data_IF_869097868406
#
_entry.id   IF_869097868406
#
_cell.length_a   1.000
_cell.length_b   1.000
_cell.length_c   1.000
_cell.angle_alpha   90.00
_cell.angle_beta   90.00
_cell.angle_gamma   90.00
#
_symmetry.space_group_name_H-M   'P 1'
#
loop_
_entity.id
_entity.type
_entity.pdbx_description
1 polymer ?
#
# COMPACT_ATOMS: atom_id res chain seq x y z
N UNK A 1 8.01 -20.66 -9.28
CA UNK A 1 8.75 -19.39 -8.63
C UNK A 1 7.17 -18.81 -8.54
N UNK A 2 7.13 -17.97 -7.44
CA UNK A 2 6.57 -16.96 -6.94
C UNK A 2 4.86 -17.07 -7.27
N UNK A 3 4.06 -17.51 -5.88
CA UNK A 3 3.01 -16.90 -5.96
C UNK A 3 2.57 -15.64 -5.97
N UNK A 4 2.09 -15.39 -7.33
CA UNK A 4 1.31 -13.89 -7.70
C UNK A 4 0.71 -13.46 -6.30
N UNK A 5 0.49 -11.88 -6.19
CA UNK A 5 -0.28 -11.93 -5.38
C UNK A 5 -1.65 -11.59 -5.58
N UNK A 6 -2.63 -12.86 -6.07
CA UNK A 6 -3.57 -13.28 -6.28
C UNK A 6 -4.34 -13.18 -5.22
N UNK A 7 -5.22 -11.91 -4.37
CA UNK A 7 -6.46 -11.39 -3.98
C UNK A 7 -6.96 -12.80 -2.83
N UNK A 8 -6.53 -13.96 -2.39
CA UNK A 8 -6.48 -14.71 -1.55
C UNK A 8 -8.74 -14.30 -1.21
N UNK A 9 -9.49 -14.54 -2.08
CA UNK A 9 -10.90 -14.35 -1.99
C UNK A 9 -11.71 -15.69 -1.10
N UNK A 10 -10.39 -15.90 0.08
CA UNK A 10 -10.61 -16.78 1.31
C UNK A 10 -10.08 -15.60 2.05
N UNK A 11 -10.99 -15.08 3.23
CA UNK A 11 -11.08 -14.69 4.16
C UNK A 11 -9.83 -13.12 4.42
N UNK A 12 -10.70 -12.22 4.94
CA UNK A 12 -10.74 -11.14 5.71
C UNK A 12 -9.11 -10.33 6.06
N UNK A 13 -8.23 -10.41 5.31
CA UNK A 13 -7.06 -10.10 4.78
C UNK A 13 -6.96 -8.38 4.54
N UNK A 14 -7.99 -7.27 5.35
CA UNK A 14 -7.52 -6.24 4.77
C UNK A 14 -5.63 -6.28 4.55
N UNK A 15 -5.27 -5.40 3.73
CA UNK A 15 -3.91 -4.92 3.18
C UNK A 15 -3.84 -4.31 4.81
N UNK A 16 -2.86 -4.36 5.27
CA UNK A 16 -2.56 -4.00 6.89
C UNK A 16 -1.22 -2.82 6.51
N UNK A 17 -1.71 -1.72 7.03
CA UNK A 17 -0.39 -0.44 7.27
C UNK A 17 0.44 -0.70 8.04
N UNK A 18 1.71 -0.87 8.38
CA UNK A 18 2.97 -1.14 8.90
C UNK A 18 3.36 0.08 9.42
N UNK A 19 3.64 0.02 10.64
CA UNK A 19 4.58 1.84 10.96
C UNK A 19 6.15 0.87 11.81
N UNK A 20 7.36 1.75 11.11
CA UNK A 20 8.43 2.18 12.07
C UNK A 20 8.40 3.42 12.72
N UNK A 21 9.06 3.23 14.02
CA UNK A 21 8.98 4.84 14.74
C UNK A 21 10.33 4.40 15.62
N UNK A 22 10.86 5.80 15.33
CA UNK A 22 12.20 5.80 15.82
C UNK A 22 12.22 6.03 17.44
N UNK A 23 11.70 7.12 18.15
CA UNK A 23 11.70 7.26 19.20
C UNK A 23 10.66 6.66 20.15
N UNK A 24 10.88 6.24 21.34
CA UNK A 24 9.61 5.86 22.39
C UNK A 24 8.96 6.53 22.05
N UNK A 25 8.82 7.76 22.26
CA UNK A 25 7.38 9.00 21.74
C UNK A 25 7.18 8.19 20.68
N UNK A 26 7.02 8.50 19.26
CA UNK A 26 7.14 7.75 18.38
C UNK A 26 6.44 6.86 18.08
N UNK A 27 7.12 5.33 18.78
CA UNK A 27 6.34 4.28 18.85
C UNK A 27 5.11 3.96 19.79
N UNK A 28 5.04 5.28 20.97
CA UNK A 28 3.75 5.24 21.52
C UNK A 28 2.49 5.73 20.59
N UNK A 29 3.00 6.79 20.02
CA UNK A 29 2.20 7.41 19.16
C UNK A 29 1.53 6.45 17.70
N UNK A 30 2.88 5.79 17.36
CA UNK A 30 2.42 4.70 16.60
C UNK A 30 0.91 3.57 16.94
N UNK A 31 1.15 3.31 18.14
CA UNK A 31 0.52 2.17 18.70
C UNK A 31 -0.66 2.80 19.50
N UNK A 32 -0.18 3.93 19.73
CA UNK A 32 -2.10 4.48 20.25
C UNK A 32 -3.04 4.59 18.72
N UNK A 33 -2.46 5.34 17.62
CA UNK A 33 -2.94 5.02 16.25
C UNK A 33 -2.92 3.66 15.64
N UNK A 34 -3.17 2.35 16.78
CA UNK A 34 -3.14 1.46 16.29
C UNK A 34 -2.57 0.82 14.98
N UNK A 35 -1.39 1.26 14.38
CA UNK A 35 -0.54 0.85 13.37
C UNK A 35 0.23 -0.57 13.96
N UNK A 36 0.16 -1.54 12.90
CA UNK A 36 0.89 -2.71 13.29
C UNK A 36 2.66 -1.88 13.36
N UNK A 37 3.45 -2.37 14.55
CA UNK A 37 4.65 -2.01 13.87
C UNK A 37 5.15 -3.73 13.08
N UNK A 38 6.40 -3.04 11.92
CA UNK A 38 7.12 -3.95 11.32
C UNK A 38 8.40 -4.61 12.49
N UNK A 39 7.82 -5.80 12.64
CA UNK A 39 9.15 -6.07 13.49
C UNK A 39 10.41 -7.30 13.03
N UNK A 40 10.43 -6.98 11.56
CA UNK A 40 11.16 -7.53 10.92
C UNK A 40 11.45 -7.16 9.68
N UNK A 41 12.63 -6.56 8.93
CA UNK A 41 12.39 -6.15 7.95
C UNK A 41 13.46 -4.88 7.61
N UNK A 42 14.55 -4.55 6.15
CA UNK A 42 15.53 -3.70 5.96
C UNK A 42 14.55 -2.46 4.98
N UNK A 43 14.35 -1.29 5.74
CA UNK A 43 13.61 0.00 5.23
C UNK A 43 15.19 0.74 4.36
N UNK A 44 14.86 0.88 2.99
CA UNK A 44 15.95 1.07 2.40
C UNK A 44 15.40 2.88 2.01
N UNK A 45 16.23 3.91 1.78
CA UNK A 45 16.12 5.55 0.82
C UNK A 45 16.04 5.95 1.83
N UNK A 46 15.07 7.23 1.53
CA UNK A 46 15.01 8.24 2.72
C UNK A 46 14.43 7.74 3.90
N UNK A 47 13.51 7.11 3.94
CA UNK A 47 12.80 6.77 5.32
C UNK A 47 13.58 5.94 5.97
N UNK A 48 14.28 5.20 5.55
CA UNK A 48 15.44 4.70 6.55
C UNK A 48 16.50 5.53 6.96
N UNK A 49 17.13 6.42 6.41
CA UNK A 49 17.83 7.29 6.21
C UNK A 49 17.52 7.91 7.22
N UNK A 50 15.83 8.67 7.21
CA UNK A 50 15.29 9.69 8.77
C UNK A 50 15.90 8.40 10.04
N UNK A 51 15.25 7.02 9.73
CA UNK A 51 14.59 6.49 11.08
C UNK A 51 16.29 5.97 12.00
N UNK A 52 17.45 6.93 11.41
CA UNK A 52 18.66 6.53 11.48
C UNK A 52 19.04 7.55 11.93
N UNK A 53 18.94 8.57 11.28
CA UNK A 53 19.33 9.83 11.56
C UNK A 53 18.53 10.58 13.37
N UNK A 54 17.51 10.24 13.20
CA UNK A 54 16.46 10.80 14.25
C UNK A 54 17.43 10.33 15.77
N UNK A 55 18.44 9.27 15.72
CA UNK A 55 19.14 8.74 16.75
C UNK A 55 20.12 9.72 17.34
N UNK A 56 20.27 10.99 16.66
CA UNK A 56 21.35 11.69 16.70
C UNK A 56 20.35 13.06 17.45
N UNK A 57 19.80 13.66 16.74
CA UNK A 57 18.56 14.97 16.66
C UNK A 57 17.63 14.81 17.68
N UNK A 58 17.53 13.68 18.33
CA UNK A 58 15.82 13.37 18.90
C UNK A 58 14.87 13.89 18.46
N UNK A 59 14.54 13.62 17.41
CA UNK A 59 13.17 14.05 16.35
C UNK A 59 12.21 13.00 16.43
N UNK A 60 11.18 12.92 16.63
CA UNK A 60 10.15 11.61 16.09
C UNK A 60 10.32 11.67 14.86
N UNK A 61 10.49 10.05 14.20
CA UNK A 61 9.93 9.72 12.80
C UNK A 61 9.26 8.15 12.99
N UNK A 62 8.25 8.63 12.47
CA UNK A 62 7.22 7.52 11.95
C UNK A 62 7.14 7.15 10.01
N UNK A 63 7.58 6.19 9.73
CA UNK A 63 7.79 5.48 8.38
C UNK A 63 6.53 4.42 8.44
N UNK A 64 5.36 4.61 7.29
CA UNK A 64 4.36 3.90 7.32
C UNK A 64 4.69 3.45 5.69
N UNK A 65 4.20 1.86 5.61
CA UNK A 65 4.07 1.14 4.67
C UNK A 65 2.82 0.01 4.20
N UNK A 66 2.72 -0.09 3.51
CA UNK A 66 1.82 -0.68 3.19
C UNK A 66 2.36 -1.74 1.71
N UNK A 67 1.80 -3.19 1.72
CA UNK A 67 2.25 -4.39 0.73
C UNK A 67 1.80 -3.61 -0.76
N UNK A 68 2.70 -3.84 -1.70
CA UNK A 68 2.92 -3.14 -2.94
C UNK A 68 2.19 -4.36 -3.62
N UNK A 69 1.29 -4.72 -4.44
CA UNK A 69 0.99 -6.13 -4.94
C UNK A 69 0.31 -5.16 -6.36
N UNK A 70 1.11 -5.83 -7.72
CA UNK A 70 1.50 -5.44 -8.65
C UNK A 70 -0.29 -5.75 -9.58
N UNK A 71 -1.14 -6.33 -8.68
CA UNK A 71 -2.72 -6.15 -9.24
C UNK A 71 -3.43 -5.55 -8.77
N UNK A 72 -3.17 -4.89 -7.86
CA UNK A 72 -3.67 -3.74 -6.94
C UNK A 72 -3.38 -2.38 -7.48
N UNK A 73 -4.24 -1.40 -7.59
CA UNK A 73 -3.95 -0.04 -7.68
C UNK A 73 -3.16 0.82 -6.56
N UNK A 74 -2.00 1.39 -6.66
CA UNK A 74 -0.94 2.13 -5.70
C UNK A 74 -2.52 2.76 -5.01
N UNK A 75 -2.87 3.82 -5.74
CA UNK A 75 -3.86 4.93 -5.50
C UNK A 75 -5.11 3.75 -4.01
N UNK A 76 -5.37 2.89 -4.30
CA UNK A 76 -5.79 1.92 -3.05
C UNK A 76 -5.45 1.84 -1.89
N UNK A 77 -4.01 1.95 -1.98
CA UNK A 77 -2.63 1.69 -1.03
C UNK A 77 -2.45 3.11 -0.32
N UNK A 78 -1.91 3.89 -1.08
CA UNK A 78 -2.39 5.48 -0.65
C UNK A 78 -3.54 5.89 0.20
N UNK A 79 -4.70 5.76 -0.46
CA UNK A 79 -5.91 5.84 0.55
C UNK A 79 -6.05 5.14 1.90
N UNK A 80 -5.06 3.96 2.24
CA UNK A 80 -4.59 3.45 3.65
C UNK A 80 -3.69 3.65 4.52
N UNK A 81 -2.78 4.27 3.57
CA UNK A 81 -1.67 5.23 4.45
C UNK A 81 -2.52 6.45 4.72
N UNK A 82 -3.10 7.02 4.00
CA UNK A 82 -3.73 8.31 4.49
C UNK A 82 -4.90 8.18 5.56
N UNK A 83 -5.68 6.95 5.65
CA UNK A 83 -6.43 6.56 6.38
C UNK A 83 -5.74 6.97 8.14
N UNK A 84 -4.11 5.83 8.18
CA UNK A 84 -3.65 5.67 9.27
C UNK A 84 -2.94 7.32 9.56
N UNK A 85 -2.74 8.09 8.74
CA UNK A 85 -1.91 9.68 8.89
C UNK A 85 -3.39 10.34 9.28
N UNK A 86 -4.94 10.30 9.55
CA UNK A 86 -5.89 11.24 9.52
C UNK A 86 -5.85 10.71 10.89
N UNK A 87 -5.31 9.39 11.62
CA UNK A 87 -5.31 9.25 13.57
C UNK A 87 -4.46 9.37 13.62
N UNK A 88 -3.41 9.73 13.19
CA UNK A 88 -2.13 9.74 13.60
C UNK A 88 -2.00 11.67 13.98
N UNK A 89 -2.28 12.33 13.39
CA UNK A 89 -2.56 13.74 12.85
C UNK A 89 -4.08 14.05 13.05
N UNK A 90 -4.76 14.30 14.68
CA UNK A 90 -5.42 14.11 14.85
C UNK A 90 -6.72 15.99 14.52
N UNK A 91 -5.81 16.36 14.26
CA UNK A 91 -5.90 17.83 13.77
C UNK A 91 -6.54 18.19 12.56
N UNK A 92 -5.80 17.41 11.44
CA UNK A 92 -6.16 17.00 9.94
C UNK A 92 -7.17 16.44 10.22
N UNK A 93 -7.97 16.39 9.27
CA UNK A 93 -9.58 15.60 8.72
C UNK A 93 -8.98 15.90 7.01
N UNK A 94 -8.84 14.21 6.98
CA UNK A 94 -8.53 14.05 5.12
C UNK A 94 -9.73 13.00 4.86
N UNK A 95 -10.05 13.59 3.35
CA UNK A 95 -10.91 12.96 2.88
C UNK A 95 -10.32 12.09 1.98
N UNK A 96 -10.65 10.15 2.36
CA UNK A 96 -10.15 9.34 1.53
C UNK A 96 -10.80 9.24 0.16
N UNK A 97 -12.14 9.49 0.39
CA UNK A 97 -13.03 8.85 -0.37
C UNK A 97 -12.76 9.37 -2.01
N UNK A 98 -12.38 10.08 -2.59
CA UNK A 98 -11.84 10.88 -3.67
C UNK A 98 -10.80 9.90 -4.21
N UNK A 99 -9.93 9.46 -3.50
CA UNK A 99 -8.65 7.87 -3.90
C UNK A 99 -9.41 6.82 -4.02
N UNK A 100 -10.28 6.85 -3.44
CA UNK A 100 -10.95 5.48 -3.69
C UNK A 100 -11.48 5.43 -5.08
N UNK A 101 -12.21 6.70 -5.10
CA UNK A 101 -13.05 6.40 -6.58
C UNK A 101 -12.11 6.63 -8.07
N UNK A 102 -11.22 7.22 -7.81
CA UNK A 102 -9.76 7.47 -8.74
C UNK A 102 -8.97 5.62 -8.68
N UNK A 103 -9.09 5.16 -7.60
CA UNK A 103 -8.74 3.66 -7.83
C UNK A 103 -9.36 2.61 -8.46
N UNK A 104 -11.07 3.06 -8.17
CA UNK A 104 -11.68 1.99 -8.91
C UNK A 104 -11.69 2.39 -10.22
N UNK A 105 -11.30 3.82 -11.02
CA UNK A 105 -11.58 3.97 -12.57
C UNK A 105 -10.46 3.01 -12.94
N UNK A 106 -9.32 3.50 -12.19
CA UNK A 106 -7.70 2.77 -12.60
C UNK A 106 -8.18 1.60 -13.00
N UNK A 107 -8.30 0.77 -11.74
CA UNK A 107 -8.38 -0.46 -11.82
C UNK A 107 -9.61 -1.22 -12.63
N UNK A 108 -10.90 -0.59 -13.10
CA UNK A 108 -11.45 -1.04 -14.50
C UNK A 108 -10.89 -0.91 -15.62
N UNK A 109 -10.07 0.28 -15.87
CA UNK A 109 -9.50 0.79 -16.87
C UNK A 109 -8.61 -0.72 -17.23
N UNK A 110 -7.45 -1.16 -16.17
CA UNK A 110 -6.70 -2.13 -16.35
C UNK A 110 -7.35 -3.43 -16.90
N UNK A 111 -8.46 -3.90 -15.91
CA UNK A 111 -9.01 -5.24 -16.67
C UNK A 111 -9.88 -4.84 -18.20
N UNK A 112 -10.22 -3.53 -18.45
CA UNK A 112 -10.73 -3.47 -19.58
C UNK A 112 -9.70 -3.81 -20.81
N UNK A 113 -8.50 -3.27 -20.59
CA UNK A 113 -7.19 -3.72 -21.33
C UNK A 113 -6.71 -4.86 -21.45
N UNK A 114 -6.81 -5.61 -20.02
CA UNK A 114 -6.38 -7.19 -20.01
C UNK A 114 -7.53 -7.88 -20.73
N UNK A 115 -8.60 -7.76 -20.51
CA UNK A 115 -9.61 -8.73 -21.41
C UNK A 115 -9.82 -8.38 -22.76
N UNK A 116 -9.27 -7.02 -23.29
CA UNK A 116 -8.84 -7.30 -25.41
C UNK A 116 -7.54 -7.24 -25.74
N UNK A 117 -6.36 -7.18 -24.50
CA UNK A 117 -5.86 -8.19 -24.89
C UNK A 117 -5.57 -9.88 -24.95
N UNK A 118 -6.15 -10.39 -24.03
CA UNK A 118 -6.92 -11.64 -23.83
C UNK A 118 -7.61 -12.23 -25.10
N UNK A 119 -8.75 -11.20 -25.39
CA UNK A 119 -9.24 -11.98 -26.75
C UNK A 119 -8.70 -11.66 -28.31
N UNK A 120 -7.52 -10.64 -28.19
CA UNK A 120 -6.76 -10.40 -29.63
C UNK A 120 -5.44 -11.52 -29.30
N UNK A 121 -4.98 -11.65 -28.15
CA UNK A 121 -4.21 -13.38 -28.96
C UNK A 121 -5.14 -14.64 -28.88
N UNK A 122 -6.47 -15.01 -28.41
CA UNK A 122 -6.89 -16.00 -29.00
C UNK A 122 -7.57 -16.11 -30.39
N UNK A 123 -8.22 -14.98 -30.62
CA UNK A 123 -8.56 -14.75 -32.31
C UNK A 123 -6.84 -14.79 -33.27
N UNK A 124 -6.10 -14.37 -32.53
CA UNK A 124 -4.78 -14.58 -33.27
C UNK A 124 -4.29 -15.90 -33.47
N UNK A 125 -4.61 -17.03 -32.26
CA UNK A 125 -4.27 -18.33 -32.24
C UNK A 125 -5.24 -19.22 -33.45
N UNK A 126 -6.59 -18.53 -33.19
CA UNK A 126 -7.62 -19.23 -33.90
C UNK A 126 -7.77 -19.51 -35.74
N UNK A 127 -6.68 -17.98 -36.00
CA UNK A 127 -6.29 -17.68 -37.41
C UNK A 127 -5.38 -18.45 -37.72
N UNK A 128 -4.20 -18.81 -36.84
CA UNK A 128 -3.37 -19.86 -37.13
C UNK A 128 -3.20 -20.77 -37.52
N UNK A 129 -4.50 -21.59 -37.10
CA UNK A 129 -4.28 -23.29 -37.05
C UNK A 129 -5.88 -23.24 -38.03
N UNK A 130 -6.30 -22.33 -38.52
CA UNK A 130 -7.39 -22.62 -39.09
C UNK A 130 -6.84 -22.51 -41.19
#
# INVERSE_FOLDING_TARGET
>A
MEKLCLYEKNNSKKTRVYGIASTERARKEQKDAHIKQLTLGMIYGVGGVLLNEDRWDNFDVITLLTEACPDIPDSLEAARILESIDILISHIKIETKPLYQQSKKVEDQVKMFRKQADMSQTDAYKAMYR
#
